data_IF_522182090012
#
_entry.id   IF_522182090012
#
_cell.length_a   1.000
_cell.length_b   1.000
_cell.length_c   1.000
_cell.angle_alpha   90.00
_cell.angle_beta   90.00
_cell.angle_gamma   90.00
#
_symmetry.space_group_name_H-M   'P 1'
#
loop_
_entity.id
_entity.type
_entity.pdbx_description
1 polymer ?
#
# COMPACT_ATOMS: atom_id res chain seq x y z
N UNK A 1 -29.95 -5.38 23.32
CA UNK A 1 -28.83 -5.29 22.40
C UNK A 1 -28.17 -3.72 22.57
N UNK A 2 -26.76 -4.02 22.63
CA UNK A 2 -25.58 -3.73 21.92
C UNK A 2 -24.51 -3.71 21.79
N UNK A 3 -24.03 -4.78 21.38
CA UNK A 3 -22.43 -5.38 21.98
C UNK A 3 -21.99 -4.54 20.80
N UNK A 4 -21.22 -3.29 21.53
CA UNK A 4 -19.99 -3.04 21.02
C UNK A 4 -18.87 -3.79 21.03
N UNK A 5 -18.51 -4.29 19.49
CA UNK A 5 -17.04 -5.50 19.37
C UNK A 5 -16.49 -4.51 19.17
N UNK A 6 -15.49 -4.51 20.38
CA UNK A 6 -14.04 -4.12 20.32
C UNK A 6 -13.38 -4.48 19.53
N UNK A 7 -12.87 -3.35 18.67
CA UNK A 7 -12.48 -3.06 17.21
C UNK A 7 -10.62 -3.81 18.37
N UNK A 8 -10.40 -4.82 18.28
CA UNK A 8 -9.16 -5.04 18.49
C UNK A 8 -8.10 -4.63 17.62
N UNK A 9 -7.45 -3.81 17.74
CA UNK A 9 -6.40 -3.07 16.74
C UNK A 9 -5.64 -3.95 16.79
N UNK A 10 -5.39 -4.82 15.34
CA UNK A 10 -4.13 -5.69 15.31
C UNK A 10 -2.54 -4.70 15.96
N UNK A 11 -1.74 -5.39 15.88
CA UNK A 11 -0.24 -4.59 16.01
C UNK A 11 0.36 -4.30 15.08
N UNK A 12 0.32 -3.20 14.94
CA UNK A 12 1.40 -3.58 13.28
C UNK A 12 3.18 -2.88 14.12
N UNK A 13 3.82 -3.79 13.65
CA UNK A 13 4.64 -4.27 13.67
C UNK A 13 5.72 -3.65 12.61
N UNK A 14 6.94 -2.44 13.31
CA UNK A 14 8.16 -2.38 12.10
C UNK A 14 8.64 -3.13 11.28
N UNK A 15 8.71 -4.15 10.19
CA UNK A 15 9.13 -5.04 9.80
C UNK A 15 10.35 -4.27 9.45
N UNK A 16 11.12 -3.65 9.38
CA UNK A 16 12.00 -2.61 9.56
C UNK A 16 12.97 -2.80 10.55
N UNK A 17 12.86 -2.72 12.10
CA UNK A 17 13.20 -2.44 13.17
C UNK A 17 13.55 -3.94 13.55
N UNK A 18 15.61 -3.51 13.95
CA UNK A 18 15.81 -4.79 14.55
C UNK A 18 15.08 -5.47 15.74
N UNK A 19 14.92 -4.77 16.27
CA UNK A 19 13.72 -4.65 17.79
C UNK A 19 12.65 -4.66 17.09
N UNK A 20 11.32 -5.35 17.61
CA UNK A 20 10.16 -5.55 16.88
C UNK A 20 9.38 -4.44 17.65
N UNK A 21 9.23 -2.90 17.78
CA UNK A 21 8.80 -2.15 17.95
C UNK A 21 7.23 -1.87 17.71
N UNK A 22 6.36 -1.76 18.27
CA UNK A 22 5.25 -1.36 18.39
C UNK A 22 5.42 -0.05 17.71
N UNK A 23 4.36 -0.23 16.79
CA UNK A 23 4.30 1.19 15.71
C UNK A 23 3.02 2.20 16.65
N UNK A 24 3.13 2.62 17.58
CA UNK A 24 2.31 3.76 18.03
C UNK A 24 1.04 3.98 16.92
N UNK A 25 -0.26 3.41 17.03
CA UNK A 25 -1.28 3.83 15.93
C UNK A 25 -1.63 4.95 15.82
N UNK A 26 -1.32 6.05 16.93
CA UNK A 26 -1.93 7.62 16.66
C UNK A 26 -0.49 8.43 15.53
N UNK A 27 0.36 7.68 15.82
CA UNK A 27 1.17 8.28 14.22
C UNK A 27 1.26 7.33 13.21
N UNK A 28 0.26 6.38 12.45
CA UNK A 28 -0.44 6.01 11.61
C UNK A 28 -1.20 6.98 11.45
N UNK A 29 -1.67 7.43 12.23
CA UNK A 29 -3.42 8.01 11.66
C UNK A 29 -3.13 8.84 10.44
N UNK A 30 -2.15 9.72 10.51
CA UNK A 30 -1.78 10.83 9.55
C UNK A 30 -1.16 10.51 8.94
N UNK A 31 -0.46 9.41 8.62
CA UNK A 31 0.33 8.93 6.98
C UNK A 31 -0.20 8.97 5.66
N UNK A 32 -1.58 9.11 5.40
CA UNK A 32 -2.22 9.37 4.68
C UNK A 32 -3.04 10.58 4.55
N UNK A 33 -2.64 11.52 3.19
CA UNK A 33 -3.91 13.04 3.51
C UNK A 33 -4.24 13.15 2.21
N UNK A 34 -5.38 13.54 2.14
CA UNK A 34 -6.29 13.95 1.16
C UNK A 34 -5.85 15.44 0.51
N UNK A 35 -5.34 15.71 -0.43
CA UNK A 35 -4.61 16.92 -1.18
C UNK A 35 -6.07 18.07 -1.55
N UNK A 36 -5.98 19.05 -1.49
CA UNK A 36 -7.00 19.66 -1.97
C UNK A 36 -7.26 19.54 -3.31
N UNK A 37 -8.56 19.54 -4.22
CA UNK A 37 -8.97 19.30 -5.49
C UNK A 37 -9.45 18.07 -5.73
N UNK A 38 -9.85 17.20 -4.70
CA UNK A 38 -10.28 15.97 -4.91
C UNK A 38 -11.37 15.68 -5.50
N UNK A 39 -12.00 15.18 -6.09
CA UNK A 39 -13.32 14.39 -6.54
C UNK A 39 -13.58 13.58 -6.24
N UNK A 40 -14.55 12.59 -6.73
CA UNK A 40 -15.00 11.38 -6.50
C UNK A 40 -14.41 10.15 -7.54
N UNK A 41 -14.22 10.96 -8.74
CA UNK A 41 -12.84 10.71 -9.74
C UNK A 41 -11.68 10.55 -9.81
N UNK A 42 -11.33 12.05 -9.09
CA UNK A 42 -9.90 12.07 -8.83
C UNK A 42 -9.76 12.97 -7.86
N UNK A 43 -8.62 12.34 -7.27
CA UNK A 43 -7.92 12.49 -6.01
C UNK A 43 -6.26 12.76 -6.23
N UNK A 44 -6.06 13.66 -4.90
CA UNK A 44 -4.07 13.16 -4.68
C UNK A 44 -4.11 13.15 -3.32
N UNK A 45 -3.40 11.97 -3.34
CA UNK A 45 -2.87 11.27 -2.32
C UNK A 45 -1.67 11.58 -1.60
N UNK A 46 -1.11 12.55 -0.57
CA UNK A 46 0.20 12.24 -0.08
C UNK A 46 0.02 11.47 1.01
N UNK A 47 1.14 10.83 1.07
CA UNK A 47 1.50 9.57 1.72
C UNK A 47 3.08 10.04 2.71
N UNK A 48 3.02 10.29 4.02
CA UNK A 48 3.88 10.55 4.64
C UNK A 48 5.04 9.46 4.97
N UNK A 49 6.00 9.51 5.10
CA UNK A 49 7.23 8.47 5.18
C UNK A 49 7.61 7.34 4.18
N UNK A 50 6.98 7.71 3.17
CA UNK A 50 7.23 7.02 1.51
C UNK A 50 7.78 7.40 0.72
N UNK A 51 8.25 6.30 -0.18
CA UNK A 51 9.66 7.30 -1.29
C UNK A 51 8.74 6.21 -2.78
N UNK A 52 10.06 5.99 -3.69
CA UNK A 52 9.55 5.38 -5.16
C UNK A 52 9.29 3.98 -4.94
N UNK A 53 10.08 3.31 -3.88
CA UNK A 53 9.62 1.85 -3.64
C UNK A 53 8.23 1.15 -3.73
N UNK A 54 7.67 2.20 -2.24
CA UNK A 54 6.08 1.84 -2.17
C UNK A 54 5.61 2.55 -3.59
N UNK A 55 5.67 3.87 -3.92
CA UNK A 55 5.29 4.71 -4.99
C UNK A 55 5.23 4.24 -6.32
N UNK A 56 6.28 3.54 -6.86
CA UNK A 56 6.18 2.92 -8.41
C UNK A 56 5.36 1.16 -8.07
N UNK A 57 5.60 0.72 -7.15
CA UNK A 57 4.69 -0.31 -7.04
C UNK A 57 3.20 -0.05 -7.49
N UNK A 58 2.74 0.92 -6.46
CA UNK A 58 1.47 1.12 -6.34
C UNK A 58 1.06 1.50 -7.54
N UNK A 59 1.64 2.46 -7.90
CA UNK A 59 1.53 2.92 -9.54
C UNK A 59 1.06 2.25 -10.70
N UNK A 60 2.17 0.40 -10.31
CA UNK A 60 2.19 -0.18 -11.38
C UNK A 60 0.65 -1.32 -11.25
N UNK A 61 0.36 -1.72 -9.83
CA UNK A 61 -0.85 -2.08 -9.68
C UNK A 61 -1.72 -1.24 -10.36
N UNK A 62 -2.24 -0.30 -9.64
CA UNK A 62 -3.33 0.59 -9.80
C UNK A 62 -3.61 0.80 -11.57
N UNK A 63 -2.55 0.97 -12.17
CA UNK A 63 -2.90 1.19 -13.74
C UNK A 63 -3.10 -0.09 -14.44
N UNK A 64 -3.16 -1.03 -13.23
CA UNK A 64 -3.56 -2.34 -14.34
C UNK A 64 -5.21 -2.41 -14.03
N UNK A 65 -5.71 -1.69 -13.30
CA UNK A 65 -7.09 -1.66 -13.45
C UNK A 65 -7.63 -0.55 -14.46
N UNK A 66 -8.54 -2.05 -15.29
CA UNK A 66 -9.40 -0.71 -16.03
C UNK A 66 -10.11 0.00 -15.83
N UNK A 67 -10.23 0.19 -14.65
CA UNK A 67 -11.32 1.88 -14.19
C UNK A 67 -10.78 2.86 -14.00
N UNK A 68 -9.27 2.75 -14.03
CA UNK A 68 -8.25 3.61 -13.56
C UNK A 68 -7.88 4.26 -15.37
N UNK A 69 -7.95 5.77 -15.46
CA UNK A 69 -7.51 6.38 -16.48
C UNK A 69 -6.23 6.63 -16.43
N UNK A 70 -5.95 7.38 -15.13
CA UNK A 70 -4.39 7.46 -14.69
C UNK A 70 -3.82 7.82 -13.66
N UNK A 71 -2.61 6.97 -13.37
CA UNK A 71 -2.44 6.82 -11.88
C UNK A 71 -0.66 7.45 -12.20
N UNK A 72 -0.41 8.17 -11.19
CA UNK A 72 1.32 8.62 -10.95
C UNK A 72 1.58 9.10 -10.07
N UNK A 73 2.63 9.21 -9.78
CA UNK A 73 3.17 9.35 -8.49
C UNK A 73 4.52 10.57 -8.73
N UNK A 74 5.11 11.32 -7.78
CA UNK A 74 5.43 12.48 -7.68
C UNK A 74 6.32 12.82 -5.74
N UNK A 75 7.24 12.59 -6.33
CA UNK A 75 8.10 13.05 -4.85
C UNK A 75 8.80 14.82 -5.08
N UNK A 76 8.02 16.08 -4.43
CA UNK A 76 7.95 17.29 -4.62
C UNK A 76 9.58 17.75 -4.18
N UNK A 77 10.11 17.34 -3.22
CA UNK A 77 11.50 16.96 -3.18
C UNK A 77 12.33 16.04 -2.65
N UNK A 78 13.50 15.60 -3.44
CA UNK A 78 14.43 14.58 -2.70
C UNK A 78 14.61 14.54 -0.94
N UNK A 79 14.98 15.55 -0.69
CA UNK A 79 14.74 15.74 1.29
C UNK A 79 13.40 15.90 1.75
N UNK A 80 12.38 15.73 0.93
CA UNK A 80 11.32 15.32 1.96
C UNK A 80 11.19 14.48 1.83
N UNK A 81 10.37 13.03 2.85
CA UNK A 81 9.91 12.32 3.20
C UNK A 81 8.54 12.41 2.85
N UNK A 82 8.01 12.65 1.65
CA UNK A 82 6.65 12.77 1.29
C UNK A 82 6.72 12.69 -0.03
N UNK A 83 5.05 11.53 -0.48
CA UNK A 83 5.14 10.92 -1.62
C UNK A 83 3.83 11.49 -2.09
N UNK A 84 3.40 12.13 -3.07
CA UNK A 84 2.42 12.27 -3.75
C UNK A 84 1.23 11.46 -4.61
N UNK A 85 0.51 11.15 -4.59
CA UNK A 85 0.24 9.23 -5.85
C UNK A 85 -1.33 10.23 -6.11
N UNK A 86 -1.26 10.28 -7.35
CA UNK A 86 -2.80 11.42 -8.00
C UNK A 86 -3.54 10.22 -8.85
N UNK A 87 -4.38 9.52 -9.02
CA UNK A 87 -5.63 8.55 -9.00
C UNK A 87 -6.20 9.34 -10.00
N UNK A 88 -6.67 9.15 -11.02
CA UNK A 88 -8.53 9.30 -12.16
C UNK A 88 -8.88 8.60 -12.24
N UNK A 89 -10.15 8.15 -12.32
CA UNK A 89 -10.68 6.49 -12.63
C UNK A 89 -11.54 7.87 -13.36
N UNK A 90 -12.48 6.38 -14.60
CA UNK A 90 -13.81 6.75 -15.62
C UNK A 90 -15.09 7.17 -14.38
N UNK A 91 -15.65 7.23 -15.36
CA UNK A 91 -17.09 7.69 -14.48
C UNK A 91 -17.91 6.83 -13.46
N UNK A 92 -17.99 6.77 -12.40
CA UNK A 92 -18.71 5.86 -11.37
C UNK A 92 -18.21 5.12 -10.46
N UNK A 93 -16.80 4.99 -10.34
CA UNK A 93 -15.92 4.47 -9.61
C UNK A 93 -15.02 5.10 -9.31
N UNK A 94 -15.41 5.55 -7.57
CA UNK A 94 -14.38 6.17 -6.90
C UNK A 94 -13.32 5.53 -6.60
N UNK A 95 -12.00 7.30 -6.39
CA UNK A 95 -10.90 6.71 -6.08
C UNK A 95 -10.39 6.46 -5.34
N UNK A 96 -10.79 6.48 -3.89
CA UNK A 96 -11.03 5.96 -2.65
C UNK A 96 -10.76 4.15 -2.55
N UNK A 97 -12.11 3.94 -3.03
CA UNK A 97 -12.06 2.37 -3.51
C UNK A 97 -11.20 1.60 -4.19
N UNK A 98 -10.35 2.11 -5.56
CA UNK A 98 -9.24 1.93 -6.63
C UNK A 98 -7.94 2.00 -5.16
N UNK A 99 -8.27 2.77 -4.25
CA UNK A 99 -6.31 3.23 -3.68
C UNK A 99 -6.46 1.95 -2.83
N UNK A 100 -7.53 1.42 -2.41
CA UNK A 100 -7.99 0.73 -1.32
C UNK A 100 -7.67 -1.03 -2.01
N UNK A 101 -8.68 -1.18 -3.14
CA UNK A 101 -7.88 -2.31 -4.21
C UNK A 101 -6.47 -2.32 -4.61
N UNK A 102 -6.03 -1.31 -4.74
CA UNK A 102 -4.48 -1.26 -5.54
C UNK A 102 -4.00 -1.74 -4.61
N UNK A 103 -4.04 -1.83 -2.87
CA UNK A 103 -3.34 -1.84 -1.30
C UNK A 103 -3.03 -3.43 -1.40
N UNK A 104 -4.76 -3.50 -1.07
CA UNK A 104 -4.78 -4.95 -1.38
C UNK A 104 -4.52 -6.15 -2.41
N UNK A 105 -4.72 -5.79 -3.71
CA UNK A 105 -3.93 -6.15 -5.02
C UNK A 105 -2.17 -6.35 -4.61
N UNK A 106 -1.57 -5.36 -4.47
CA UNK A 106 -0.02 -5.27 -4.15
C UNK A 106 -0.03 -6.05 -2.85
N UNK A 107 -0.88 -6.12 -1.83
CA UNK A 107 -0.54 -6.96 -0.72
C UNK A 107 -0.53 -8.57 -1.13
N UNK A 108 -1.58 -8.87 -2.17
CA UNK A 108 -1.74 -10.39 -2.45
C UNK A 108 -0.67 -10.38 -3.61
N UNK A 109 -0.35 -9.70 -4.46
CA UNK A 109 1.12 -9.92 -4.85
C UNK A 109 2.20 -10.40 -4.53
N UNK A 110 2.37 -10.11 -3.21
CA UNK A 110 3.28 -10.40 -2.35
C UNK A 110 3.34 -11.45 -1.56
N UNK A 111 2.27 -12.00 -1.14
CA UNK A 111 2.20 -13.40 -0.66
C UNK A 111 2.27 -14.70 -2.03
N UNK A 112 2.08 -13.94 -2.66
CA UNK A 112 1.90 -15.16 -4.11
C UNK A 112 3.50 -15.23 -4.52
N UNK A 113 4.33 -14.30 -4.18
CA UNK A 113 5.99 -14.32 -4.47
C UNK A 113 6.59 -15.21 -3.52
N UNK A 114 6.32 -14.49 -1.87
CA UNK A 114 6.78 -15.10 -1.23
C UNK A 114 6.34 -16.64 -1.06
N UNK A 115 5.55 -17.26 -1.43
CA UNK A 115 4.71 -18.68 -1.29
C UNK A 115 5.67 -19.18 -2.15
N UNK A 116 5.79 -18.85 -3.93
CA UNK A 116 6.65 -19.65 -5.07
C UNK A 116 7.97 -19.26 -4.24
N UNK A 117 8.44 -18.26 -4.05
CA UNK A 117 9.53 -18.46 -3.38
C UNK A 117 10.49 -19.51 -2.30
N UNK A 118 9.23 -19.64 -1.68
CA UNK A 118 9.66 -20.43 -0.22
C UNK A 118 9.58 -21.88 -0.89
N UNK A 119 8.55 -22.31 -1.62
CA UNK A 119 8.34 -23.44 -2.17
C UNK A 119 9.91 -23.76 -3.36
N UNK A 120 10.29 -22.60 -4.23
CA UNK A 120 11.74 -23.07 -4.87
C UNK A 120 12.37 -23.62 -4.29
N UNK A 121 12.90 -22.46 -2.75
CA UNK A 121 13.93 -22.91 -1.85
C UNK A 121 13.93 -24.07 -1.24
N UNK A 122 12.58 -24.46 -0.86
CA UNK A 122 12.55 -25.87 -0.53
C UNK A 122 13.11 -26.71 -1.05
N UNK A 123 12.20 -26.78 -2.15
CA UNK A 123 12.92 -27.92 -3.11
C UNK A 123 14.50 -27.82 -3.53
N UNK A 124 14.89 -26.54 -3.82
CA UNK A 124 16.35 -26.59 -3.50
C UNK A 124 17.20 -27.10 -2.81
N UNK A 125 17.11 -27.04 -1.75
CA UNK A 125 17.26 -27.33 -0.35
C UNK A 125 17.12 -28.58 -0.48
N UNK A 126 15.95 -29.20 -0.61
CA UNK A 126 16.33 -31.11 -0.14
C UNK A 126 16.70 -31.64 -1.46
N UNK A 127 17.17 -30.67 -3.10
CA UNK A 127 18.03 -31.76 -3.68
C UNK A 127 19.63 -31.32 -3.27
N UNK A 128 19.89 -30.73 -2.67
CA UNK A 128 21.35 -30.48 -2.29
C UNK A 128 21.37 -31.60 -1.09
N UNK A 129 20.82 -32.26 -0.36
CA UNK A 129 20.63 -32.83 0.63
C UNK A 129 20.70 -34.74 0.68
N UNK A 130 20.52 -34.60 -0.89
CA UNK A 130 20.54 -36.25 -1.63
C UNK A 130 22.18 -36.14 -2.17
#
# INVERSE_FOLDING_TARGET
MNGTTEEKAVPIVDPTSATEEEIDPSIDRDRIRVLSGATDTAASFQIDGEDHTLGNALRYIIHKNPDVEFCGYSIPHPSETKMNLRIQTYDGVSVYDVLDKGLQDLMAMCDVVEEKFTTSRDEFVNRMQE
#
